data_IF_952699657889
#
_entry.id   IF_952699657889
#
_cell.length_a   1.000
_cell.length_b   1.000
_cell.length_c   1.000
_cell.angle_alpha   90.00
_cell.angle_beta   90.00
_cell.angle_gamma   90.00
#
_symmetry.space_group_name_H-M   'P 1'
#
loop_
_entity.id
_entity.type
_entity.pdbx_description
1 polymer ?
#
# COMPACT_ATOMS: atom_id res chain seq x y z
N UNK A 1 -41.42 -9.08 57.08
CA UNK A 1 -40.71 -9.57 56.74
C UNK A 1 -40.63 -10.30 55.24
N UNK A 2 -41.72 -9.53 54.53
CA UNK A 2 -42.34 -10.55 53.25
C UNK A 2 -41.38 -9.14 52.23
N UNK A 3 -41.44 -8.06 52.52
CA UNK A 3 -40.89 -6.83 51.81
C UNK A 3 -39.28 -7.20 51.56
N UNK A 4 -38.85 -7.46 52.41
CA UNK A 4 -37.34 -7.27 52.77
C UNK A 4 -36.85 -8.58 51.70
N UNK A 5 -37.75 -9.56 51.15
CA UNK A 5 -37.33 -10.36 50.31
C UNK A 5 -37.54 -10.29 48.82
N UNK A 6 -38.40 -9.22 49.08
CA UNK A 6 -39.03 -8.74 47.67
C UNK A 6 -37.63 -7.80 47.24
N UNK A 7 -37.10 -6.50 48.02
CA UNK A 7 -36.05 -5.88 47.69
C UNK A 7 -34.78 -6.55 47.12
N UNK A 8 -34.50 -7.62 48.29
CA UNK A 8 -33.31 -8.82 47.77
C UNK A 8 -32.83 -9.56 46.68
N UNK A 9 -34.51 -10.03 45.98
CA UNK A 9 -35.04 -10.31 44.74
C UNK A 9 -34.62 -9.56 43.58
N UNK A 10 -34.92 -8.31 43.78
CA UNK A 10 -34.68 -7.06 42.80
C UNK A 10 -33.28 -6.77 43.13
N UNK A 11 -32.33 -6.69 43.65
CA UNK A 11 -31.28 -6.67 43.67
C UNK A 11 -29.98 -7.62 42.82
N UNK A 12 -30.81 -8.83 42.59
CA UNK A 12 -30.02 -9.62 41.49
C UNK A 12 -30.39 -9.41 40.24
N UNK A 13 -31.06 -8.75 40.04
CA UNK A 13 -31.25 -9.19 38.78
C UNK A 13 -30.21 -7.25 37.75
N UNK A 14 -29.43 -7.03 38.51
CA UNK A 14 -28.89 -6.51 37.62
C UNK A 14 -27.65 -6.19 37.37
N UNK A 15 -26.72 -7.42 37.49
CA UNK A 15 -25.09 -7.57 37.38
C UNK A 15 -25.13 -8.91 36.01
N UNK A 16 -25.96 -8.48 34.93
CA UNK A 16 -25.66 -9.11 33.81
C UNK A 16 -25.37 -8.02 32.50
N UNK A 17 -24.31 -7.20 33.09
CA UNK A 17 -23.74 -6.54 32.16
C UNK A 17 -22.43 -6.86 31.80
N UNK A 18 -22.52 -7.81 30.49
CA UNK A 18 -21.05 -8.45 30.26
C UNK A 18 -20.62 -7.49 29.17
N UNK A 19 -19.50 -6.95 30.30
CA UNK A 19 -18.46 -5.90 29.77
C UNK A 19 -17.64 -7.06 29.14
N UNK A 20 -17.58 -7.66 27.89
CA UNK A 20 -16.88 -7.98 27.51
C UNK A 20 -16.67 -6.79 26.42
N UNK A 21 -15.90 -5.72 26.87
CA UNK A 21 -15.27 -4.86 26.04
C UNK A 21 -14.25 -5.50 24.36
N UNK A 22 -14.52 -6.48 23.99
CA UNK A 22 -13.69 -6.97 22.47
C UNK A 22 -14.34 -5.14 22.28
N UNK A 23 -13.16 -4.46 22.21
CA UNK A 23 -13.12 -2.94 21.41
C UNK A 23 -13.33 -3.67 19.81
N UNK A 24 -14.24 -3.09 19.20
CA UNK A 24 -14.04 -3.26 17.55
C UNK A 24 -12.39 -3.03 17.41
N UNK A 25 -11.72 -3.88 17.19
CA UNK A 25 -10.57 -3.51 16.12
C UNK A 25 -10.91 -2.88 14.69
N UNK A 26 -11.04 -1.85 14.66
CA UNK A 26 -11.20 -0.53 14.11
C UNK A 26 -10.64 -1.15 12.86
N UNK A 27 -11.42 -1.76 12.10
CA UNK A 27 -10.84 -2.20 10.58
C UNK A 27 -10.62 -0.82 10.01
N UNK A 28 -9.32 -1.19 9.66
CA UNK A 28 -8.91 0.09 8.73
C UNK A 28 -9.51 0.22 7.78
N UNK A 29 -9.76 1.48 6.96
CA UNK A 29 -10.60 1.66 5.48
C UNK A 29 -9.54 1.63 4.50
N UNK A 30 -10.08 0.54 3.27
CA UNK A 30 -9.21 0.17 2.38
C UNK A 30 -8.76 1.40 1.89
N UNK A 31 -7.19 0.59 1.20
CA UNK A 31 -6.55 2.12 0.86
C UNK A 31 -7.16 2.52 -0.56
N UNK A 32 -6.49 3.75 -1.26
CA UNK A 32 -7.51 4.59 -2.15
C UNK A 32 -6.44 4.79 -3.12
N UNK A 33 -6.89 4.92 -4.39
CA UNK A 33 -6.06 5.88 -5.42
C UNK A 33 -5.96 4.82 -6.38
N UNK A 34 -5.08 5.64 -7.43
CA UNK A 34 -4.77 4.40 -9.16
C UNK A 34 -4.04 3.51 -8.67
N UNK A 35 -3.98 2.16 -9.70
CA UNK A 35 -2.97 1.67 -10.06
C UNK A 35 -1.72 2.03 -10.23
N UNK A 36 -0.57 1.55 -9.72
CA UNK A 36 0.57 2.09 -10.62
C UNK A 36 0.79 3.41 -9.79
N UNK A 37 0.36 3.77 -9.04
CA UNK A 37 0.69 5.29 -8.43
C UNK A 37 1.26 5.13 -7.19
N UNK A 38 2.43 6.20 -6.96
CA UNK A 38 2.73 6.17 -5.68
C UNK A 38 2.96 7.35 -5.14
N UNK A 39 2.68 8.01 -3.93
CA UNK A 39 2.70 9.38 -3.21
C UNK A 39 4.31 9.13 -2.57
N UNK A 40 5.19 10.43 -3.03
CA UNK A 40 6.82 10.46 -2.46
C UNK A 40 6.16 11.86 -1.55
N UNK A 41 6.55 11.57 0.28
CA UNK A 41 7.22 12.66 0.91
C UNK A 41 8.13 12.71 1.20
N UNK A 42 8.94 14.05 1.08
CA UNK A 42 10.20 14.12 0.89
C UNK A 42 10.03 15.56 1.50
N UNK A 43 11.21 16.09 2.33
CA UNK A 43 11.55 17.78 2.09
C UNK A 43 11.59 18.38 0.37
N UNK A 44 10.97 19.38 0.23
CA UNK A 44 10.77 20.43 -0.66
C UNK A 44 12.56 20.55 -1.24
N UNK A 45 13.58 20.78 -0.39
CA UNK A 45 14.74 21.05 -0.85
C UNK A 45 15.37 19.60 -1.46
N UNK A 46 15.29 18.75 -0.76
CA UNK A 46 15.83 17.42 -1.31
C UNK A 46 15.10 16.79 -2.49
N UNK A 47 13.49 17.29 -2.81
CA UNK A 47 12.56 17.02 -3.84
C UNK A 47 13.14 17.87 -5.31
N UNK A 48 13.51 18.65 -5.12
CA UNK A 48 14.18 19.43 -5.90
C UNK A 48 15.53 19.47 -6.16
N UNK A 49 16.41 18.59 -5.37
CA UNK A 49 17.68 18.67 -5.87
C UNK A 49 17.85 17.06 -6.42
N UNK A 50 18.76 16.57 -6.77
CA UNK A 50 19.31 15.49 -7.16
C UNK A 50 18.79 14.19 -6.89
N UNK A 51 18.91 14.55 -5.87
CA UNK A 51 17.97 13.10 -4.85
C UNK A 51 16.44 12.72 -5.48
N UNK A 52 16.15 13.59 -5.30
CA UNK A 52 14.24 14.20 -6.10
C UNK A 52 14.28 13.36 -7.40
N UNK A 53 15.60 14.13 -8.05
CA UNK A 53 15.40 14.15 -10.26
C UNK A 53 15.94 12.92 -9.81
N UNK A 54 16.63 11.98 -9.16
CA UNK A 54 17.03 10.21 -9.24
C UNK A 54 15.94 9.50 -8.91
N UNK A 55 15.30 9.91 -7.81
CA UNK A 55 13.69 8.98 -7.09
C UNK A 55 12.99 9.01 -8.45
N UNK A 56 12.31 10.48 -8.94
CA UNK A 56 11.17 10.31 -10.16
C UNK A 56 12.19 9.85 -11.31
N UNK A 57 13.65 9.96 -12.16
CA UNK A 57 13.41 9.05 -12.97
C UNK A 57 13.35 7.40 -12.87
N UNK A 58 13.87 6.93 -11.29
CA UNK A 58 14.15 5.77 -11.38
C UNK A 58 12.74 5.09 -11.33
N UNK A 59 11.65 5.80 -10.37
CA UNK A 59 10.04 5.56 -10.04
C UNK A 59 9.10 5.68 -11.70
N UNK A 60 9.49 6.38 -12.25
CA UNK A 60 9.06 6.85 -13.56
C UNK A 60 9.75 6.05 -14.76
N UNK A 61 10.60 4.75 -14.64
CA UNK A 61 11.78 3.96 -15.58
C UNK A 61 10.39 3.82 -16.79
N UNK A 62 10.49 3.99 -17.94
CA UNK A 62 9.82 2.96 -19.23
C UNK A 62 9.38 1.79 -18.65
N UNK A 63 8.10 1.69 -18.77
CA UNK A 63 7.94 0.12 -18.62
C UNK A 63 8.66 -1.07 -20.05
N UNK A 64 9.18 -1.81 -20.08
CA UNK A 64 9.86 -2.58 -20.84
C UNK A 64 9.19 -3.15 -22.01
N UNK A 65 9.23 -2.70 -23.26
CA UNK A 65 8.98 -3.95 -24.66
C UNK A 65 7.36 -3.27 -25.10
N UNK A 66 7.22 -2.16 -24.60
CA UNK A 66 5.97 -0.89 -25.02
C UNK A 66 6.57 -0.48 -26.25
N UNK A 67 5.47 -0.23 -27.11
CA UNK A 67 5.54 0.56 -28.38
C UNK A 67 6.18 1.91 -27.79
N UNK A 68 5.26 2.38 -27.34
CA UNK A 68 5.17 3.82 -26.82
C UNK A 68 6.03 3.41 -25.47
N UNK A 69 6.96 4.53 -24.76
CA UNK A 69 7.18 4.69 -23.37
C UNK A 69 6.19 5.07 -22.16
N UNK A 70 5.74 4.38 -21.81
CA UNK A 70 4.98 4.65 -20.79
C UNK A 70 5.44 4.16 -19.12
N UNK A 71 5.28 5.61 -18.74
CA UNK A 71 5.96 5.44 -16.98
C UNK A 71 5.53 4.07 -16.37
N UNK A 72 6.64 3.88 -15.56
CA UNK A 72 5.85 2.49 -14.46
C UNK A 72 5.22 3.13 -13.26
N UNK A 73 5.29 3.80 -12.84
CA UNK A 73 4.71 4.80 -11.81
C UNK A 73 4.05 6.35 -11.96
N UNK A 74 3.06 6.39 -11.79
CA UNK A 74 2.85 8.03 -11.55
C UNK A 74 3.14 9.03 -10.05
N UNK A 75 3.91 9.26 -10.42
CA UNK A 75 4.74 10.48 -8.99
C UNK A 75 4.04 11.71 -8.65
N UNK A 76 3.20 11.45 -7.57
CA UNK A 76 3.06 12.52 -6.60
C UNK A 76 3.36 13.11 -6.07
N UNK A 77 3.97 14.18 -5.65
CA UNK A 77 4.89 14.75 -4.65
C UNK A 77 3.69 15.57 -3.08
N UNK A 78 4.25 15.19 -2.49
CA UNK A 78 3.22 16.25 -0.98
C UNK A 78 5.04 16.86 -0.09
N UNK A 79 4.63 17.13 0.79
CA UNK A 79 5.74 18.22 1.27
C UNK A 79 5.24 17.08 2.21
N UNK A 80 6.44 16.95 3.91
CA UNK A 80 5.58 15.93 5.14
C UNK A 80 4.64 16.68 5.68
N UNK A 81 4.19 18.54 5.75
CA UNK A 81 3.31 19.00 6.12
C UNK A 81 2.19 19.11 5.45
N UNK A 82 2.57 18.89 4.26
CA UNK A 82 0.78 18.38 3.40
C UNK A 82 0.68 16.92 3.60
N UNK A 83 1.44 16.24 4.58
CA UNK A 83 0.97 14.91 4.15
C UNK A 83 -0.07 14.12 5.06
N UNK A 84 -1.54 14.81 4.95
CA UNK A 84 -2.21 14.34 5.56
C UNK A 84 -3.41 14.34 5.40
N UNK A 85 -4.47 13.85 6.03
CA UNK A 85 -6.19 13.39 5.34
C UNK A 85 -6.07 11.86 4.40
N UNK A 86 -6.75 12.76 2.83
CA UNK A 86 -6.37 11.56 1.93
C UNK A 86 -5.79 10.85 1.50
N UNK A 87 -4.47 11.51 1.56
CA UNK A 87 -2.72 11.63 1.19
C UNK A 87 -2.49 9.84 1.78
N UNK A 88 -3.05 9.78 3.02
CA UNK A 88 -2.31 8.65 4.08
C UNK A 88 -3.20 7.77 3.77
N UNK A 89 -4.02 7.76 2.83
CA UNK A 89 -4.99 6.25 2.59
C UNK A 89 -4.59 5.74 0.89
N UNK A 90 -3.82 6.34 0.75
CA UNK A 90 -3.54 6.00 -0.80
C UNK A 90 -2.42 4.79 -0.80
N UNK A 91 -2.81 3.91 -1.53
CA UNK A 91 -2.24 2.84 -1.52
C UNK A 91 -0.31 2.23 -1.52
N UNK A 92 -0.18 3.24 -2.32
CA UNK A 92 1.41 3.17 -2.60
C UNK A 92 1.96 4.28 -1.76
N UNK A 93 2.87 4.61 -0.97
CA UNK A 93 3.50 5.24 -0.25
C UNK A 93 4.99 5.41 0.32
N UNK A 94 5.78 6.36 -0.52
CA UNK A 94 7.36 6.35 -0.12
C UNK A 94 7.35 7.41 0.71
N UNK A 95 7.98 7.17 2.09
CA UNK A 95 8.21 8.67 2.78
C UNK A 95 10.00 8.70 2.91
N UNK A 96 10.74 9.35 2.84
CA UNK A 96 12.12 9.50 2.46
C UNK A 96 12.51 10.39 3.62
N UNK A 97 12.67 10.35 4.53
CA UNK A 97 13.49 10.66 5.40
C UNK A 97 14.99 10.97 5.53
N UNK A 98 15.90 12.32 5.49
CA UNK A 98 17.71 12.20 5.54
C UNK A 98 17.84 12.81 7.43
N UNK A 99 18.06 12.15 7.69
CA UNK A 99 18.14 12.57 9.45
C UNK A 99 19.60 12.21 10.02
N UNK A 100 20.76 12.65 10.34
CA UNK A 100 22.03 12.17 10.52
C UNK A 100 22.22 12.10 12.14
N UNK A 101 20.90 12.46 12.89
CA UNK A 101 20.76 12.40 14.38
C UNK A 101 19.95 10.56 14.56
N UNK A 102 19.52 10.04 13.70
CA UNK A 102 18.56 9.23 13.72
C UNK A 102 18.82 7.86 12.76
N UNK A 103 19.40 7.87 11.20
CA UNK A 103 20.27 7.03 10.87
C UNK A 103 21.80 7.31 11.16
N UNK A 104 22.30 5.90 10.69
CA UNK A 104 24.05 5.62 10.97
C UNK A 104 23.99 4.74 9.12
N UNK A 105 22.93 4.81 8.40
CA UNK A 105 23.28 4.66 7.37
C UNK A 105 21.93 4.36 6.39
N UNK A 106 22.29 4.15 5.12
CA UNK A 106 20.91 4.49 4.16
C UNK A 106 20.22 2.64 4.36
N UNK A 107 18.59 2.68 3.73
CA UNK A 107 18.21 1.68 3.49
C UNK A 107 16.44 2.12 3.76
N UNK A 108 16.02 0.71 3.11
CA UNK A 108 14.19 1.16 2.94
C UNK A 108 13.87 0.34 4.68
N UNK A 109 12.92 0.37 4.61
CA UNK A 109 11.88 -0.43 5.44
C UNK A 109 10.65 -0.24 5.01
N UNK A 110 9.98 -1.38 5.22
CA UNK A 110 8.36 -1.45 4.54
C UNK A 110 7.37 -2.10 5.66
N UNK A 111 6.46 -1.04 5.86
CA UNK A 111 5.22 -0.72 6.84
C UNK A 111 3.94 -0.79 6.01
N UNK A 112 3.44 -2.80 5.97
CA UNK A 112 2.50 -2.29 5.05
C UNK A 112 1.05 -2.34 5.74
N UNK A 113 0.07 -2.11 5.11
CA UNK A 113 -1.56 -1.38 6.33
C UNK A 113 -1.34 -0.11 7.26
N UNK A 114 -0.42 0.50 7.10
CA UNK A 114 0.13 1.88 7.98
C UNK A 114 -1.04 2.53 8.75
N UNK A 115 -1.95 3.35 7.63
CA UNK A 115 -3.26 4.15 7.92
C UNK A 115 -4.15 3.19 7.01
N UNK A 116 -4.39 2.36 6.08
CA UNK A 116 -5.54 1.81 5.03
C UNK A 116 -5.10 0.16 5.00
N UNK A 117 -6.42 -0.21 4.96
CA UNK A 117 -5.52 -2.07 4.54
C UNK A 117 -5.83 -2.33 3.03
N UNK A 118 -4.35 -2.81 2.67
CA UNK A 118 -4.09 -2.77 1.35
C UNK A 118 -3.25 -1.72 0.64
N UNK A 119 -2.38 -1.39 2.12
CA UNK A 119 -1.66 0.22 1.75
C UNK A 119 -0.24 -0.91 1.64
N UNK A 120 0.78 0.09 1.08
CA UNK A 120 2.33 -0.70 0.66
C UNK A 120 3.08 0.98 1.41
N UNK A 121 3.69 1.36 2.20
CA UNK A 121 4.49 2.46 2.82
C UNK A 121 5.66 1.60 2.62
N UNK A 122 6.50 2.69 2.20
CA UNK A 122 8.30 2.03 2.02
C UNK A 122 8.82 3.30 2.28
N UNK A 123 9.53 3.29 3.58
CA UNK A 123 10.23 4.20 4.39
C UNK A 123 11.80 3.79 3.85
N UNK A 124 12.23 5.22 3.06
CA UNK A 124 13.85 5.12 2.53
C UNK A 124 14.15 6.23 3.44
N UNK A 125 15.40 5.86 4.03
CA UNK A 125 15.99 6.62 4.78
C UNK A 125 17.92 7.03 5.15
N UNK A 126 18.40 7.95 5.25
CA UNK A 126 19.73 7.76 5.09
C UNK A 126 20.81 8.80 5.95
N UNK A 127 21.35 8.86 6.64
CA UNK A 127 21.83 10.00 7.09
C UNK A 127 21.96 11.45 6.92
N UNK A 128 22.40 11.18 5.49
CA UNK A 128 22.80 12.71 4.18
C UNK A 128 22.13 12.41 3.25
N UNK A 129 21.68 13.68 2.61
CA UNK A 129 21.43 13.20 0.46
C UNK A 129 22.21 12.43 -0.17
N UNK A 130 23.91 12.69 0.54
CA UNK A 130 24.79 11.94 -0.61
C UNK A 130 24.97 10.38 0.01
N UNK A 131 24.66 10.09 1.00
CA UNK A 131 24.50 8.66 1.36
C UNK A 131 23.12 7.78 0.94
N UNK A 132 22.22 8.93 0.54
CA UNK A 132 20.54 7.85 -0.11
C UNK A 132 20.95 8.42 -1.42
N UNK A 133 21.85 9.37 -2.41
CA UNK A 133 21.86 9.36 -3.86
C UNK A 133 23.10 7.89 -3.64
N UNK A 134 23.83 7.86 -3.54
CA UNK A 134 24.72 6.36 -3.09
C UNK A 134 23.82 5.39 -3.39
N UNK A 135 23.04 4.83 -2.05
CA UNK A 135 22.33 3.84 -2.14
C UNK A 135 20.94 3.98 -3.05
N UNK A 136 20.76 5.11 -3.71
CA UNK A 136 19.25 4.43 -5.21
C UNK A 136 20.71 4.27 -6.09
N UNK A 137 21.65 4.82 -6.61
CA UNK A 137 22.81 4.38 -7.41
C UNK A 137 22.86 3.11 -7.72
N UNK A 138 23.18 2.54 -6.28
CA UNK A 138 23.83 1.33 -5.60
C UNK A 138 22.22 0.02 -5.75
N UNK A 139 21.42 0.27 -6.05
CA UNK A 139 19.98 -0.10 -5.73
C UNK A 139 19.14 0.59 -6.86
N UNK A 140 19.71 0.57 -7.88
CA UNK A 140 18.92 1.14 -9.11
C UNK A 140 17.36 0.13 -9.49
N UNK A 141 16.37 0.63 -10.29
CA UNK A 141 15.36 -0.09 -10.06
C UNK A 141 14.64 -0.92 -9.03
N UNK A 142 15.42 -0.77 -7.65
CA UNK A 142 14.71 -1.81 -6.87
C UNK A 142 13.39 -1.03 -6.47
N UNK A 143 13.47 -0.04 -6.00
CA UNK A 143 11.39 0.68 -5.66
C UNK A 143 10.72 0.29 -6.55
N UNK A 144 11.30 1.13 -7.98
CA UNK A 144 9.96 0.45 -9.03
C UNK A 144 9.50 -0.60 -9.09
N UNK A 145 10.59 -1.46 -9.30
CA UNK A 145 10.41 -3.22 -8.89
C UNK A 145 9.39 -3.31 -7.81
N UNK A 146 9.77 -2.99 -6.70
CA UNK A 146 9.31 -3.38 -5.23
C UNK A 146 7.86 -2.72 -5.44
N UNK A 147 7.36 -1.78 -5.80
CA UNK A 147 6.02 -1.35 -6.05
C UNK A 147 5.10 -1.94 -7.37
N UNK A 148 5.83 -2.05 -8.47
CA UNK A 148 5.24 -3.19 -9.88
C UNK A 148 4.84 -4.28 -9.02
N UNK A 149 5.62 -4.82 -8.51
CA UNK A 149 5.58 -6.41 -8.12
C UNK A 149 3.94 -6.42 -7.10
N UNK A 150 3.98 -5.28 -5.79
CA UNK A 150 3.13 -5.31 -4.98
C UNK A 150 2.07 -4.93 -5.86
N UNK A 151 2.12 -3.97 -6.71
CA UNK A 151 0.67 -3.72 -7.36
C UNK A 151 0.41 -5.10 -8.25
N UNK A 152 1.25 -6.06 -9.45
CA UNK A 152 0.66 -6.96 -9.86
C UNK A 152 0.02 -7.62 -8.63
N UNK A 153 0.61 -7.85 -7.35
CA UNK A 153 0.50 -9.39 -6.15
C UNK A 153 -1.32 -8.89 -6.22
N UNK A 154 -1.96 -7.32 -6.09
CA UNK A 154 -3.08 -7.11 -6.28
C UNK A 154 -3.96 -7.59 -6.46
N UNK A 155 -3.40 -7.11 -8.18
CA UNK A 155 -4.50 -7.60 -9.43
C UNK A 155 -4.89 -8.70 -9.42
N UNK A 156 -3.44 -9.96 -9.09
CA UNK A 156 -3.99 -11.42 -9.37
C UNK A 156 -4.74 -11.72 -8.12
N UNK A 157 -4.37 -11.27 -6.93
CA UNK A 157 -5.67 -11.43 -5.99
C UNK A 157 -6.79 -10.88 -6.42
N UNK A 158 -6.99 -9.77 -6.91
CA UNK A 158 -8.64 -9.41 -7.50
C UNK A 158 -8.96 -10.12 -8.09
N UNK A 159 -7.92 -10.67 -9.44
CA UNK A 159 -8.97 -11.39 -10.28
C UNK A 159 -8.72 -12.85 -9.73
N UNK A 160 -7.87 -13.51 -9.25
CA UNK A 160 -7.99 -14.42 -8.46
C UNK A 160 -9.91 -14.95 -8.19
N UNK A 161 -10.41 -14.23 -7.51
CA UNK A 161 -11.39 -13.74 -6.51
C UNK A 161 -12.76 -13.74 -7.75
N UNK A 162 -12.58 -13.25 -8.74
CA UNK A 162 -13.52 -12.51 -9.85
C UNK A 162 -13.05 -12.63 -10.96
N UNK A 163 -12.98 -13.77 -11.71
CA UNK A 163 -12.17 -14.05 -13.13
C UNK A 163 -13.76 -14.99 -13.57
N UNK A 164 -13.82 -15.08 -14.93
CA UNK A 164 -14.80 -16.04 -15.88
C UNK A 164 -13.89 -17.23 -15.53
N UNK A 165 -14.32 -18.32 -15.11
CA UNK A 165 -14.52 -19.71 -14.86
C UNK A 165 -14.21 -20.23 -16.23
N UNK A 166 -14.69 -20.13 -16.71
CA UNK A 166 -15.76 -20.74 -18.79
C UNK A 166 -14.53 -20.08 -19.44
N UNK A 167 -13.69 -19.26 -19.09
CA UNK A 167 -12.67 -18.65 -20.07
C UNK A 167 -11.30 -19.61 -19.60
N UNK A 168 -11.18 -19.60 -17.97
CA UNK A 168 -9.69 -20.16 -17.87
C UNK A 168 -10.16 -21.73 -18.04
N UNK A 169 -11.07 -22.18 -18.08
CA UNK A 169 -11.00 -23.56 -18.39
C UNK A 169 -10.89 -24.21 -19.66
N UNK A 170 -11.53 -23.35 -20.69
CA UNK A 170 -11.83 -23.76 -21.77
C UNK A 170 -9.74 -22.84 -22.38
N UNK A 171 -9.20 -22.24 -21.56
CA UNK A 171 -7.57 -22.18 -22.10
C UNK A 171 -6.89 -23.19 -21.70
N UNK A 172 -7.14 -23.42 -20.34
CA UNK A 172 -6.99 -24.33 -19.79
C UNK A 172 -6.97 -25.67 -20.43
N UNK A 173 -7.92 -26.16 -20.72
CA UNK A 173 -8.31 -27.72 -21.89
C UNK A 173 -7.87 -27.45 -23.40
N UNK A 174 -7.49 -26.73 -23.90
CA UNK A 174 -7.15 -26.35 -24.93
C UNK A 174 -5.13 -25.88 -25.36
N UNK A 175 -5.10 -25.28 -24.13
CA UNK A 175 -3.67 -24.74 -24.22
C UNK A 175 -2.83 -25.39 -23.18
N UNK A 176 -3.09 -25.82 -22.14
CA UNK A 176 -2.80 -25.87 -20.87
C UNK A 176 -1.83 -25.10 -20.41
N UNK A 177 -2.68 -23.54 -20.63
CA UNK A 177 -2.16 -22.53 -19.75
C UNK A 177 -3.38 -21.74 -18.87
N UNK A 178 -2.94 -21.23 -17.74
CA UNK A 178 -4.09 -20.91 -16.57
C UNK A 178 -4.10 -19.14 -16.72
N UNK A 179 -5.34 -18.76 -17.11
CA UNK A 179 -5.01 -17.11 -16.96
C UNK A 179 -6.43 -16.26 -16.75
N UNK A 180 -6.22 -15.65 -15.32
CA UNK A 180 -7.26 -15.13 -14.96
C UNK A 180 -8.32 -13.92 -15.80
N UNK A 181 -8.84 -14.01 -16.42
CA UNK A 181 -9.54 -12.99 -17.20
C UNK A 181 -10.55 -12.58 -16.78
N UNK A 182 -11.16 -11.01 -16.50
CA UNK A 182 -12.20 -10.61 -16.01
C UNK A 182 -13.31 -11.06 -16.35
N UNK A 183 -14.38 -11.10 -15.59
CA UNK A 183 -16.09 -11.35 -16.18
C UNK A 183 -16.74 -10.83 -16.72
N UNK A 184 -16.09 -9.35 -16.74
CA UNK A 184 -16.66 -8.34 -18.05
C UNK A 184 -16.34 -8.34 -19.29
N UNK A 185 -15.14 -9.51 -19.74
CA UNK A 185 -14.27 -9.46 -20.89
C UNK A 185 -15.30 -10.60 -21.73
N UNK A 186 -16.17 -10.25 -22.81
CA UNK A 186 -16.55 -11.27 -23.94
C UNK A 186 -15.68 -11.80 -24.46
N UNK A 187 -15.85 -13.54 -24.82
CA UNK A 187 -14.97 -13.34 -26.09
C UNK A 187 -15.18 -13.72 -27.17
N UNK A 188 -14.61 -12.92 -28.48
CA UNK A 188 -15.18 -12.97 -29.50
C UNK A 188 -15.11 -14.22 -30.20
N UNK A 189 -16.13 -14.59 -30.63
CA UNK A 189 -16.17 -16.10 -31.41
C UNK A 189 -15.18 -15.49 -33.23
#
# INVERSE_FOLDING_TARGET
TVLLWICLSLMVGLSACDWTSSSPVASLRRATGWPFEVVVVMDRDAWNGEVGELLQEQLRAPIPALPQAEASMRVTYSEPSGFSGLLRYVRNILIVSVDPNRYTKAGTRESPDEWASGQNVVNLYAPTTAALTEFLLLNEGRLVNHFNRVERERWITGLSKSHSSWINEKLKSRFGISLFVPEDMSAYK
#
